data_IF_135190803429
#
_entry.id   IF_135190803429
#
_cell.length_a   1.000
_cell.length_b   1.000
_cell.length_c   1.000
_cell.angle_alpha   90.00
_cell.angle_beta   90.00
_cell.angle_gamma   90.00
#
_symmetry.space_group_name_H-M   'P 1'
#
loop_
_entity.id
_entity.type
_entity.pdbx_description
1 polymer ?
#
# COMPACT_ATOMS: atom_id res chain seq x y z
N UNK A 1 27.05 32.69 25.05
CA UNK A 1 27.75 31.72 23.95
C UNK A 1 26.25 30.75 23.67
N UNK A 2 25.17 30.75 24.28
CA UNK A 2 24.23 29.50 24.34
C UNK A 2 23.00 29.83 23.43
N UNK A 3 22.64 31.02 22.81
CA UNK A 3 21.75 31.75 22.01
C UNK A 3 21.89 31.28 20.49
N UNK A 4 23.67 30.85 20.20
CA UNK A 4 23.78 30.54 18.70
C UNK A 4 23.37 28.91 18.47
N UNK A 5 22.98 28.09 19.59
CA UNK A 5 22.95 26.70 19.17
C UNK A 5 21.30 26.40 19.04
N UNK A 6 20.30 27.32 19.35
CA UNK A 6 18.97 27.59 19.56
C UNK A 6 18.78 27.75 18.05
N UNK A 7 19.32 28.22 17.29
CA UNK A 7 18.86 28.65 15.75
C UNK A 7 18.68 26.79 15.12
N UNK A 8 20.37 26.25 15.10
CA UNK A 8 19.66 25.05 14.21
C UNK A 8 19.33 24.19 14.96
N UNK A 9 19.33 24.31 16.50
CA UNK A 9 18.36 23.01 16.89
C UNK A 9 16.53 22.97 16.33
N UNK A 10 16.05 23.96 16.57
CA UNK A 10 14.77 24.32 15.86
C UNK A 10 14.55 24.50 13.96
N UNK A 11 16.07 24.57 13.44
CA UNK A 11 15.77 24.50 12.27
C UNK A 11 15.64 22.92 11.78
N UNK A 12 16.39 22.07 12.57
CA UNK A 12 16.72 20.58 12.68
C UNK A 12 15.15 19.73 13.18
N UNK A 13 14.31 20.44 13.94
CA UNK A 13 12.97 19.79 14.61
C UNK A 13 11.90 20.08 13.22
N UNK A 14 12.20 21.52 12.43
CA UNK A 14 11.51 21.84 11.36
C UNK A 14 11.54 20.91 10.05
N UNK A 15 12.32 19.73 9.83
CA UNK A 15 12.43 18.91 8.82
C UNK A 15 11.89 17.38 8.82
N UNK A 16 10.96 17.18 10.29
CA UNK A 16 10.04 16.63 10.23
C UNK A 16 8.96 16.74 9.82
N UNK A 17 8.96 17.01 8.43
CA UNK A 17 7.65 17.12 7.31
C UNK A 17 7.42 15.70 7.03
N UNK A 18 6.27 15.06 8.16
CA UNK A 18 6.30 13.35 7.94
C UNK A 18 5.31 13.55 6.77
N UNK A 19 5.46 12.94 5.75
CA UNK A 19 4.82 12.55 4.39
C UNK A 19 3.48 12.08 5.19
N UNK A 20 2.78 13.01 5.35
CA UNK A 20 1.68 13.04 6.33
C UNK A 20 0.31 12.25 5.44
N UNK A 21 -0.13 11.19 6.00
CA UNK A 21 -1.90 10.51 5.02
C UNK A 21 -2.77 11.75 4.61
N UNK A 22 -3.00 11.47 3.61
CA UNK A 22 -4.49 12.31 3.01
C UNK A 22 -5.27 12.68 4.87
N UNK A 23 -6.18 13.92 4.68
CA UNK A 23 -6.81 14.35 5.69
C UNK A 23 -7.78 13.14 5.93
N UNK A 24 -8.20 12.44 4.87
CA UNK A 24 -9.74 11.74 5.05
C UNK A 24 -8.63 10.31 6.06
N UNK A 25 -7.56 9.99 5.82
CA UNK A 25 -7.21 8.76 6.54
C UNK A 25 -5.98 9.18 8.01
N UNK A 26 -6.12 10.08 8.28
CA UNK A 26 -5.69 10.85 9.36
C UNK A 26 -6.44 10.38 11.11
N UNK A 27 -5.90 9.58 11.66
CA UNK A 27 -6.27 8.93 12.90
C UNK A 27 -5.25 8.13 14.06
N UNK A 28 -5.41 7.86 15.14
CA UNK A 28 -4.97 6.78 15.49
C UNK A 28 -5.83 5.39 15.34
N UNK A 29 -5.26 4.57 15.31
CA UNK A 29 -5.93 3.57 14.91
C UNK A 29 -5.20 1.90 15.35
N UNK A 30 -5.81 0.93 15.70
CA UNK A 30 -4.89 -0.36 16.70
C UNK A 30 -4.49 -0.87 15.39
N UNK A 31 -3.24 -1.37 15.71
CA UNK A 31 -2.58 -2.17 14.49
C UNK A 31 -3.20 -3.80 14.94
N UNK A 32 -4.19 -3.98 14.42
CA UNK A 32 -5.20 -5.31 14.40
C UNK A 32 -5.28 -5.75 12.56
N UNK A 33 -4.39 -6.65 12.54
CA UNK A 33 -4.93 -7.39 11.11
C UNK A 33 -5.70 -8.13 11.03
N UNK A 34 -7.07 -8.02 9.48
CA UNK A 34 -8.06 -9.02 9.37
C UNK A 34 -8.10 -10.12 9.69
N UNK A 35 -6.83 -10.96 9.87
CA UNK A 35 -6.64 -12.11 10.02
C UNK A 35 -7.13 -12.62 12.13
N UNK A 36 -5.98 -11.39 12.66
CA UNK A 36 -5.86 -11.30 14.05
C UNK A 36 -7.56 -10.85 14.58
N UNK A 37 -7.91 -10.00 13.79
CA UNK A 37 -9.27 -9.63 14.29
C UNK A 37 -10.13 -10.56 14.14
N UNK A 38 -10.36 -11.97 12.90
CA UNK A 38 -11.42 -12.88 12.87
C UNK A 38 -10.87 -14.02 14.20
N UNK A 39 -9.86 -14.26 14.40
CA UNK A 39 -9.12 -15.27 15.60
C UNK A 39 -9.72 -14.95 16.79
N UNK A 40 -9.85 -13.34 17.16
CA UNK A 40 -9.96 -13.18 18.52
C UNK A 40 -11.74 -12.04 18.71
N UNK A 41 -12.20 -12.45 17.43
CA UNK A 41 -13.68 -11.64 17.55
C UNK A 41 -13.73 -10.43 17.70
N UNK A 42 -13.25 -9.71 17.26
CA UNK A 42 -13.09 -7.78 17.74
C UNK A 42 -14.14 -7.20 17.11
N UNK A 43 -15.19 -7.26 17.31
CA UNK A 43 -16.49 -6.38 16.94
C UNK A 43 -16.25 -5.24 17.46
N UNK A 44 -17.09 -4.04 16.86
CA UNK A 44 -17.21 -2.83 17.43
C UNK A 44 -15.32 -1.91 16.93
N UNK A 45 -14.15 -2.92 16.98
CA UNK A 45 -13.29 -2.11 16.95
C UNK A 45 -12.88 -1.01 15.32
N UNK A 46 -12.44 0.03 15.48
CA UNK A 46 -12.59 0.59 14.61
C UNK A 46 -11.09 0.70 14.35
N UNK A 47 -10.83 0.56 12.54
CA UNK A 47 -9.66 -0.13 11.70
C UNK A 47 -9.55 0.80 10.77
N UNK A 48 -8.04 1.16 10.49
CA UNK A 48 -7.56 1.48 9.45
C UNK A 48 -7.04 -0.04 8.29
N UNK A 49 -8.05 -0.28 7.40
CA UNK A 49 -7.39 -1.03 6.98
C UNK A 49 -7.10 -0.98 5.29
N UNK A 50 -6.54 -1.60 4.25
CA UNK A 50 -6.22 -1.09 3.25
C UNK A 50 -5.58 -2.67 2.11
N UNK A 51 -5.94 -2.19 0.48
CA UNK A 51 -5.32 -3.48 0.01
C UNK A 51 -5.46 -3.38 -1.33
N UNK A 52 -5.13 -4.68 -2.09
CA UNK A 52 -6.12 -4.51 -3.13
C UNK A 52 -7.57 -5.24 -3.57
N UNK A 53 -8.62 -4.66 -4.25
CA UNK A 53 -9.32 -4.63 -4.17
C UNK A 53 -9.32 -6.58 -5.26
N UNK A 54 -10.30 -6.53 -4.86
CA UNK A 54 -10.64 -8.65 -5.67
C UNK A 54 -11.99 -8.69 -6.50
N UNK A 55 -12.87 -7.90 -5.66
CA UNK A 55 -14.08 -7.92 -6.05
C UNK A 55 -14.91 -6.74 -5.48
N UNK A 56 -15.73 -6.12 -6.59
CA UNK A 56 -16.36 -4.69 -5.59
C UNK A 56 -18.20 -5.27 -6.27
N UNK A 57 -18.70 -5.28 -5.37
CA UNK A 57 -20.18 -5.92 -5.57
C UNK A 57 -21.40 -4.85 -4.99
N UNK A 58 -22.06 -4.45 -5.84
CA UNK A 58 -22.99 -3.20 -5.86
C UNK A 58 -24.11 -3.95 -5.22
N UNK A 59 -24.59 -3.79 -4.09
CA UNK A 59 -25.90 -4.54 -3.33
C UNK A 59 -27.04 -3.34 -3.52
N UNK A 60 -28.48 -3.34 -2.78
CA UNK A 60 -29.54 -2.58 -2.70
C UNK A 60 -29.22 -1.91 -1.48
N UNK A 61 -28.58 -0.69 -2.13
CA UNK A 61 -28.02 0.91 -0.90
C UNK A 61 -26.31 0.53 -0.32
N UNK A 62 -26.04 -0.38 -0.63
CA UNK A 62 -24.64 -0.27 0.01
C UNK A 62 -23.33 -1.18 -1.12
N UNK A 63 -22.40 -0.60 -1.28
CA UNK A 63 -21.33 -1.32 -2.35
C UNK A 63 -20.31 -1.79 -1.10
N UNK A 64 -20.01 -3.37 -1.53
CA UNK A 64 -19.46 -4.30 -0.98
C UNK A 64 -18.12 -4.50 -1.75
N UNK A 65 -16.86 -4.17 -0.82
CA UNK A 65 -15.58 -4.86 -1.43
C UNK A 65 -14.72 -5.80 -1.06
N UNK A 66 -14.51 -6.40 -1.79
CA UNK A 66 -13.65 -7.84 -1.34
C UNK A 66 -12.66 -7.64 -1.35
N UNK A 67 -11.47 -7.48 -0.66
CA UNK A 67 -9.95 -6.99 -0.54
C UNK A 67 -9.48 -8.19 -0.23
N UNK A 68 -7.80 -8.23 -0.45
CA UNK A 68 -6.50 -8.73 0.03
C UNK A 68 -6.02 -7.74 0.54
N UNK A 69 -5.87 -7.97 1.92
CA UNK A 69 -5.48 -6.77 2.79
C UNK A 69 -3.65 -6.54 3.00
N UNK A 70 -3.70 -5.21 2.73
CA UNK A 70 -1.45 -5.65 2.83
C UNK A 70 -1.73 -4.53 4.10
N UNK A 71 -0.14 -3.97 4.42
CA UNK A 71 0.41 -3.55 5.21
C UNK A 71 0.34 -2.38 4.71
N UNK A 72 -0.03 -0.96 5.50
CA UNK A 72 -0.09 0.60 5.22
C UNK A 72 1.30 1.35 5.57
N UNK A 73 1.98 1.56 4.88
CA UNK A 73 2.75 2.69 4.80
C UNK A 73 2.30 3.92 5.49
N UNK A 74 3.24 4.69 5.53
CA UNK A 74 3.17 6.10 7.01
C UNK A 74 2.01 7.05 5.88
N UNK A 75 1.78 6.85 5.01
CA UNK A 75 0.89 7.73 4.11
C UNK A 75 -0.52 6.99 4.06
N UNK A 76 -0.61 6.02 5.07
CA UNK A 76 -1.50 4.85 4.70
C UNK A 76 -2.19 4.56 3.46
N UNK A 77 -0.97 4.26 2.65
CA UNK A 77 -1.46 3.57 1.35
C UNK A 77 -1.02 2.11 1.16
N UNK A 78 -1.47 1.62 0.76
CA UNK A 78 -1.02 -0.12 0.83
C UNK A 78 0.17 -0.26 0.19
N UNK A 79 1.21 -0.73 0.87
CA UNK A 79 2.60 -1.05 0.32
C UNK A 79 2.80 -1.82 0.15
N UNK A 80 3.07 -1.33 -1.37
CA UNK A 80 3.50 -2.10 -2.75
C UNK A 80 4.58 -2.94 -2.65
N UNK A 81 5.34 -2.77 -1.85
CA UNK A 81 6.93 -3.36 -1.31
C UNK A 81 6.75 -4.63 -0.80
N UNK A 82 5.65 -5.13 0.26
CA UNK A 82 5.12 -5.73 0.79
C UNK A 82 5.27 -7.20 0.34
N UNK A 83 5.42 -7.96 -0.35
CA UNK A 83 5.19 -8.69 -1.74
C UNK A 83 4.71 -9.75 -1.48
N UNK A 84 4.56 -10.51 -0.13
CA UNK A 84 3.48 -11.41 0.73
C UNK A 84 3.17 -11.35 1.91
N UNK A 85 2.30 -9.68 2.09
CA UNK A 85 1.90 -9.47 3.62
C UNK A 85 0.09 -9.41 2.88
N UNK A 86 -0.42 -10.71 3.14
CA UNK A 86 -1.17 -11.06 3.10
C UNK A 86 -2.38 -11.12 4.29
N UNK A 87 -2.42 -9.81 5.19
CA UNK A 87 -2.69 -10.06 6.42
C UNK A 87 -3.79 -10.50 6.87
N UNK A 88 -4.28 -11.15 5.73
CA UNK A 88 -5.97 -11.44 5.50
C UNK A 88 -6.52 -11.29 4.67
N UNK A 89 -7.98 -11.58 4.16
CA UNK A 89 -9.15 -10.76 3.14
C UNK A 89 -9.88 -10.27 4.43
N UNK A 90 -10.73 -9.10 4.05
CA UNK A 90 -11.66 -8.68 4.72
C UNK A 90 -12.95 -8.08 3.63
N UNK A 91 -14.11 -7.72 4.24
CA UNK A 91 -14.98 -6.99 2.86
C UNK A 91 -14.97 -5.95 3.80
N UNK A 92 -15.40 -4.78 2.60
CA UNK A 92 -15.04 -3.33 3.42
C UNK A 92 -16.97 -2.82 2.54
N UNK A 93 -18.04 -2.68 3.39
CA UNK A 93 -18.89 -2.34 2.84
C UNK A 93 -19.32 -1.00 3.11
N UNK A 94 -19.73 -0.24 2.10
CA UNK A 94 -20.33 1.35 2.27
C UNK A 94 -21.71 1.45 1.56
N UNK A 95 -22.21 2.42 2.27
CA UNK A 95 -23.51 3.08 1.74
C UNK A 95 -23.37 3.85 0.77
N UNK A 96 -24.42 3.13 -0.60
CA UNK A 96 -24.20 3.97 -1.44
C UNK A 96 -24.03 3.26 -2.44
N UNK A 97 -23.93 3.89 -3.87
CA UNK A 97 -23.18 2.66 -5.11
C UNK A 97 -21.89 3.34 -5.42
N UNK A 98 -20.74 2.36 -5.37
CA UNK A 98 -19.68 2.20 -5.72
C UNK A 98 -19.79 2.08 -7.62
N UNK A 99 -19.14 2.49 -8.22
CA UNK A 99 -18.77 2.01 -9.87
C UNK A 99 -17.58 0.98 -9.72
N UNK A 100 -18.38 -0.67 -10.13
CA UNK A 100 -17.48 -1.34 -10.23
C UNK A 100 -16.05 -1.28 -11.40
N UNK A 101 -16.47 -0.34 -12.51
CA UNK A 101 -15.37 0.15 -13.73
C UNK A 101 -14.40 1.19 -13.09
N UNK A 102 -14.49 2.07 -11.65
CA UNK A 102 -13.92 3.09 -11.38
C UNK A 102 -12.79 1.84 -10.07
N UNK A 103 -13.73 1.47 -9.08
CA UNK A 103 -13.21 -0.18 -8.33
C UNK A 103 -12.62 -1.16 -8.87
N UNK A 104 -11.96 -1.24 -9.80
CA UNK A 104 -12.08 -2.84 -10.50
C UNK A 104 -10.77 -3.68 -9.59
N UNK A 105 -10.93 -4.64 -10.12
CA UNK A 105 -9.85 -5.26 -9.25
C UNK A 105 -8.40 -5.62 -9.65
N UNK A 106 -7.46 -4.84 -8.53
CA UNK A 106 -6.38 -4.63 -8.57
C UNK A 106 -6.38 -3.29 -7.65
N UNK A 107 -7.43 -2.48 -7.94
CA UNK A 107 -7.02 -1.17 -7.23
C UNK A 107 -6.21 -1.35 -6.22
N UNK A 108 -5.53 -0.41 -5.99
CA UNK A 108 -5.39 0.07 -4.56
C UNK A 108 -6.43 0.94 -3.45
N UNK A 109 -6.99 0.36 -2.86
CA UNK A 109 -8.05 1.15 -1.48
C UNK A 109 -7.83 1.14 -0.37
N UNK A 110 -7.42 2.21 0.30
CA UNK A 110 -7.92 2.24 2.12
C UNK A 110 -9.21 2.80 2.68
N UNK A 111 -9.67 1.63 3.41
CA UNK A 111 -10.81 2.25 4.25
C UNK A 111 -10.88 2.36 5.61
N UNK A 112 -11.30 3.43 6.14
CA UNK A 112 -11.15 3.48 7.37
C UNK A 112 -13.06 2.92 8.14
N UNK A 113 -13.01 2.48 9.11
CA UNK A 113 -14.44 2.19 9.44
C UNK A 113 -14.58 1.58 10.86
N UNK A 114 -15.04 0.48 11.15
CA UNK A 114 -15.95 -0.44 12.08
C UNK A 114 -16.24 -1.98 11.53
N UNK A 115 -15.38 -2.90 12.35
CA UNK A 115 -15.42 -4.03 12.35
C UNK A 115 -17.04 -4.69 13.01
N UNK A 116 -18.13 -4.46 11.81
CA UNK A 116 -19.49 -4.91 12.04
C UNK A 116 -19.90 -5.97 12.37
N UNK A 117 -19.11 -7.10 11.77
CA UNK A 117 -19.12 -8.62 11.89
C UNK A 117 -17.78 -9.31 11.53
N UNK A 118 -18.78 -10.84 11.14
CA UNK A 118 -17.64 -11.48 10.12
C UNK A 118 -18.62 -12.48 9.35
N UNK A 119 -18.79 -12.82 8.10
CA UNK A 119 -19.11 -13.34 6.82
C UNK A 119 -17.99 -14.18 6.35
N UNK A 120 -19.05 -15.81 6.38
CA UNK A 120 -18.48 -16.89 5.80
C UNK A 120 -18.67 -16.47 4.19
N UNK A 121 -17.67 -16.61 3.55
CA UNK A 121 -17.74 -16.64 1.96
C UNK A 121 -16.82 -17.89 1.33
N UNK A 122 -17.75 -18.40 0.41
CA UNK A 122 -17.24 -19.34 -0.12
C UNK A 122 -15.98 -19.31 -1.29
N UNK A 123 -14.58 -19.49 -1.12
CA UNK A 123 -13.55 -19.66 -1.80
C UNK A 123 -13.17 -20.55 -2.33
N UNK A 124 -13.66 -21.32 -4.25
CA UNK A 124 -13.64 -22.00 -4.67
C UNK A 124 -14.44 -23.10 -3.40
N UNK A 125 -13.83 -24.16 -3.06
CA UNK A 125 -14.81 -24.98 -2.07
C UNK A 125 -14.43 -24.83 -0.78
N UNK A 126 -13.71 -23.75 -0.27
CA UNK A 126 -13.27 -23.65 1.30
C UNK A 126 -14.38 -22.63 1.66
N UNK A 127 -15.19 -22.74 3.14
CA UNK A 127 -15.49 -21.84 3.77
C UNK A 127 -14.42 -20.99 4.40
N UNK A 128 -14.43 -19.50 3.79
CA UNK A 128 -13.32 -18.74 4.53
C UNK A 128 -14.46 -18.08 5.23
N UNK A 129 -14.12 -17.41 6.16
CA UNK A 129 -14.59 -16.11 7.75
C UNK A 129 -13.65 -14.94 6.79
N UNK A 130 -14.43 -14.00 6.69
CA UNK A 130 -14.10 -12.88 6.30
C UNK A 130 -14.28 -11.69 7.86
N UNK A 131 -13.85 -10.85 8.27
CA UNK A 131 -14.03 -9.61 8.93
C UNK A 131 -15.09 -8.97 8.17
N UNK A 132 -16.32 -8.38 8.35
CA UNK A 132 -16.52 -6.99 7.45
C UNK A 132 -16.77 -5.97 8.14
N UNK A 133 -16.12 -4.77 7.34
CA UNK A 133 -15.84 -3.45 7.92
C UNK A 133 -17.11 -2.46 7.46
N UNK A 134 -17.75 -1.89 8.39
CA UNK A 134 -18.83 -1.09 7.73
C UNK A 134 -17.83 0.20 7.98
N UNK A 135 -17.81 1.10 6.58
CA UNK A 135 -16.54 1.93 6.17
C UNK A 135 -17.09 2.89 6.93
N UNK A 136 -16.39 3.62 6.92
CA UNK A 136 -16.79 5.37 7.70
C UNK A 136 -15.95 6.23 5.73
N UNK A 137 -15.09 5.90 5.84
CA UNK A 137 -14.22 6.27 5.17
C UNK A 137 -13.42 5.49 3.71
N UNK A 138 -13.76 5.94 2.51
CA UNK A 138 -13.33 5.16 0.93
C UNK A 138 -12.29 6.07 0.53
N UNK A 139 -11.08 5.66 0.68
CA UNK A 139 -9.71 6.47 -0.35
C UNK A 139 -9.50 5.48 -1.56
N UNK A 140 -10.15 5.77 -2.58
CA UNK A 140 -9.19 5.21 -3.81
C UNK A 140 -7.80 5.64 -4.24
N UNK A 141 -7.04 4.97 -4.03
CA UNK A 141 -5.23 5.68 -4.84
C UNK A 141 -4.97 5.66 -6.12
N UNK A 142 -4.50 7.22 -6.76
CA UNK A 142 -4.63 6.81 -8.06
C UNK A 142 -3.79 6.09 -8.28
N UNK A 143 -3.72 4.97 -9.74
CA UNK A 143 -2.97 3.94 -10.91
C UNK A 143 -0.96 4.77 -10.81
N UNK A 144 -0.77 4.86 -9.93
CA UNK A 144 1.29 5.37 -10.49
C UNK A 144 1.89 4.33 -11.48
N UNK A 145 1.86 4.39 -12.63
CA UNK A 145 2.78 4.03 -13.43
C UNK A 145 4.59 4.53 -13.27
N UNK A 146 5.16 3.10 -12.66
CA UNK A 146 6.32 3.06 -12.31
C UNK A 146 6.64 2.81 -13.81
N UNK A 147 7.42 4.26 -14.18
CA UNK A 147 8.42 4.75 -15.42
C UNK A 147 9.65 3.39 -15.00
N UNK A 148 9.77 2.88 -15.74
CA UNK A 148 11.27 2.12 -15.75
C UNK A 148 12.07 2.73 -16.91
N UNK A 149 12.68 4.19 -15.97
CA UNK A 149 13.63 4.49 -16.63
C UNK A 149 15.11 3.67 -16.98
N UNK A 150 14.84 2.82 -18.31
CA UNK A 150 16.09 2.01 -18.80
C UNK A 150 17.16 3.47 -18.91
N UNK A 151 17.96 3.35 -18.07
CA UNK A 151 19.84 4.30 -18.42
C UNK A 151 20.03 3.89 -19.88
N UNK A 152 20.06 4.81 -21.04
CA UNK A 152 20.64 4.89 -21.82
C UNK A 152 22.20 5.26 -21.39
N UNK A 153 22.65 3.64 -21.57
CA UNK A 153 23.77 3.40 -21.99
C UNK A 153 24.56 4.44 -22.48
N UNK A 154 25.78 4.62 -22.53
CA UNK A 154 26.34 6.26 -23.11
C UNK A 154 26.98 5.03 -24.72
N UNK A 155 26.78 4.20 -24.39
CA UNK A 155 27.69 3.19 -25.40
C UNK A 155 26.36 2.27 -25.88
N UNK A 156 26.22 3.01 -27.28
CA UNK A 156 24.97 2.43 -28.13
C UNK A 156 25.67 0.90 -28.43
N UNK A 157 24.84 0.45 -29.46
CA UNK A 157 25.60 -1.26 -30.29
C UNK A 157 26.24 -1.09 -31.45
N UNK A 158 26.88 0.14 -31.60
CA UNK A 158 28.10 0.91 -32.95
C UNK A 158 29.04 1.34 -31.61
N UNK A 159 29.82 0.97 -30.92
CA UNK A 159 30.58 1.77 -29.94
C UNK A 159 31.00 2.92 -30.03
N UNK A 160 31.85 4.15 -29.38
CA UNK A 160 31.96 5.03 -29.58
C UNK A 160 33.31 5.30 -30.48
N UNK A 161 32.89 6.08 -31.91
CA UNK A 161 34.07 6.20 -32.48
C UNK A 161 34.91 7.15 -32.36
N UNK A 162 34.72 7.62 -31.16
CA UNK A 162 36.26 9.13 -30.63
C UNK A 162 36.30 8.63 -29.40
N UNK A 163 36.26 7.42 -28.77
CA UNK A 163 36.52 6.71 -27.09
C UNK A 163 38.26 7.10 -27.15
N UNK A 164 39.05 7.73 -25.90
CA UNK A 164 40.39 7.47 -25.70
C UNK A 164 41.08 6.62 -25.83
N UNK A 165 42.16 6.72 -27.03
CA UNK A 165 43.32 5.56 -27.12
C UNK A 165 44.23 5.80 -26.12
N UNK A 166 44.20 5.10 -24.78
CA UNK A 166 44.74 4.80 -23.94
C UNK A 166 44.46 3.38 -23.53
N UNK A 167 45.13 1.90 -23.70
CA UNK A 167 46.57 1.78 -23.43
C UNK A 167 47.20 1.76 -22.34
N UNK A 168 46.64 0.28 -22.37
CA UNK A 168 47.51 -0.11 -21.01
C UNK A 168 46.77 -0.64 -19.95
N UNK A 169 46.86 -2.06 -19.77
CA UNK A 169 47.26 -2.45 -18.56
C UNK A 169 46.20 -3.53 -17.55
N UNK A 170 46.30 -5.03 -16.93
CA UNK A 170 46.24 -5.54 -16.25
C UNK A 170 44.62 -5.79 -16.14
N UNK A 171 44.39 -7.80 -16.68
CA UNK A 171 44.36 -8.74 -15.56
C UNK A 171 43.22 -7.96 -14.26
N UNK A 172 41.98 -8.76 -13.70
CA UNK A 172 42.30 -10.44 -13.59
C UNK A 172 40.75 -10.90 -14.14
N UNK A 173 41.18 -12.68 -14.91
CA UNK A 173 39.72 -13.24 -15.00
C UNK A 173 39.09 -13.10 -13.72
N UNK A 174 37.76 -13.44 -13.90
CA UNK A 174 36.68 -14.03 -12.79
C UNK A 174 36.14 -15.21 -13.70
N UNK A 175 36.81 -16.75 -13.18
CA UNK A 175 36.29 -17.99 -13.23
C UNK A 175 35.16 -17.94 -12.13
N UNK A 176 34.22 -18.58 -12.84
CA UNK A 176 33.09 -19.03 -11.98
C UNK A 176 33.14 -19.80 -11.50
N UNK A 177 32.76 -20.01 -9.88
CA UNK A 177 31.69 -20.94 -9.37
C UNK A 177 30.89 -20.30 -8.34
#
# INVERSE_FOLDING_TARGET
MITRFLVPLIAVLGLAACATAPKPLQGQFPAVSPSDSTASAQVGTSVRWGGKIIKTTPGQGQTCFELISRPLNASGRPDRNAVDASDGRFLACRSGFYDPAVFEPGREVTFIGKIEGYETTKIGEYDYKLPKVNADVVYLWPVVRDVEVVPAYPYGPWGDPWGPRWGGGWGWGRGWW
#
